data_IF_213716844807
#
_entry.id   IF_213716844807
#
_cell.length_a   1.000
_cell.length_b   1.000
_cell.length_c   1.000
_cell.angle_alpha   90.00
_cell.angle_beta   90.00
_cell.angle_gamma   90.00
#
_symmetry.space_group_name_H-M   'P 1'
#
loop_
_entity.id
_entity.type
_entity.pdbx_description
1 polymer ?
#
# COMPACT_ATOMS: atom_id res chain seq x y z
N UNK A 1 25.23 13.42 11.36
CA UNK A 1 24.67 13.78 10.87
C UNK A 1 23.72 13.38 10.06
N UNK A 2 22.42 14.81 9.82
CA UNK A 2 21.63 13.96 8.43
C UNK A 2 21.86 13.07 7.31
N UNK A 3 22.84 13.89 6.69
CA UNK A 3 23.33 14.00 5.87
C UNK A 3 24.32 12.70 5.30
N UNK A 4 24.78 11.93 6.80
CA UNK A 4 25.63 10.84 6.78
C UNK A 4 24.68 9.59 6.26
N UNK A 5 23.80 9.51 6.83
CA UNK A 5 22.41 8.55 6.69
C UNK A 5 21.62 8.78 5.76
N UNK A 6 21.93 9.91 4.96
CA UNK A 6 21.48 9.59 3.40
C UNK A 6 22.24 9.54 2.29
N UNK A 7 23.54 9.62 3.13
CA UNK A 7 24.67 9.06 1.80
C UNK A 7 24.62 7.34 2.09
N UNK A 8 24.59 6.79 3.16
CA UNK A 8 24.25 5.79 3.50
C UNK A 8 23.37 4.94 2.52
N UNK A 9 22.14 5.59 2.49
CA UNK A 9 20.80 4.77 1.53
C UNK A 9 21.22 5.17 0.10
N UNK A 10 22.20 6.78 -0.32
CA UNK A 10 22.63 6.57 -1.57
C UNK A 10 23.35 5.62 -2.27
N UNK A 11 24.18 4.93 -0.90
CA UNK A 11 25.15 3.66 -1.37
C UNK A 11 24.44 2.56 -1.37
N UNK A 12 23.75 2.51 -0.77
CA UNK A 12 22.37 1.52 -0.95
C UNK A 12 21.97 1.19 -2.05
N UNK A 13 21.26 2.58 -2.66
CA UNK A 13 20.67 2.99 -4.14
C UNK A 13 21.46 2.82 -5.05
N UNK A 14 22.82 2.86 -5.22
CA UNK A 14 23.84 2.40 -6.18
C UNK A 14 24.14 0.94 -5.99
N UNK A 15 23.74 0.25 -4.83
CA UNK A 15 24.44 -1.10 -4.54
C UNK A 15 23.31 -2.08 -4.97
N UNK A 16 21.82 -0.99 -5.32
CA UNK A 16 21.13 -1.45 -6.12
C UNK A 16 20.46 -2.10 -7.38
N UNK A 17 21.11 -0.27 -7.82
CA UNK A 17 21.09 -0.22 -9.15
C UNK A 17 22.38 -1.18 -10.06
N UNK A 18 23.65 -1.65 -9.41
CA UNK A 18 24.23 -2.39 -9.75
C UNK A 18 23.84 -4.09 -9.97
N UNK A 19 22.75 -4.43 -8.58
CA UNK A 19 22.35 -5.84 -8.88
C UNK A 19 21.07 -6.08 -9.96
N UNK A 20 20.83 -4.85 -10.28
CA UNK A 20 20.10 -4.85 -11.32
C UNK A 20 20.41 -5.16 -12.71
N UNK A 21 21.71 -5.01 -13.08
CA UNK A 21 22.10 -5.50 -14.18
C UNK A 21 22.72 -6.70 -14.34
N UNK A 22 22.61 -7.28 -12.95
CA UNK A 22 23.47 -8.85 -12.63
C UNK A 22 21.92 -9.50 -14.00
N UNK A 23 22.51 -10.44 -15.08
CA UNK A 23 22.11 -11.28 -15.65
C UNK A 23 21.35 -12.49 -15.06
N UNK A 24 22.00 -13.13 -13.75
CA UNK A 24 21.65 -13.61 -12.91
C UNK A 24 19.89 -13.28 -11.75
N UNK A 25 20.12 -12.33 -11.52
CA UNK A 25 19.17 -11.46 -11.06
C UNK A 25 17.66 -11.19 -11.94
N UNK A 26 18.24 -10.95 -12.75
CA UNK A 26 17.41 -10.61 -14.12
C UNK A 26 16.33 -12.46 -14.70
N UNK A 27 17.27 -13.13 -14.78
CA UNK A 27 16.59 -15.00 -14.91
C UNK A 27 15.61 -14.59 -13.95
N UNK A 28 15.41 -14.13 -11.96
CA UNK A 28 14.62 -14.58 -11.00
C UNK A 28 13.47 -13.18 -11.07
N UNK A 29 12.70 -13.61 -11.67
CA UNK A 29 11.36 -12.53 -11.79
C UNK A 29 11.07 -12.02 -10.59
N UNK A 30 10.82 -12.71 -9.36
CA UNK A 30 10.23 -12.81 -8.43
C UNK A 30 11.09 -11.79 -7.22
N UNK A 31 13.06 -12.32 -7.55
CA UNK A 31 13.70 -11.42 -6.76
C UNK A 31 14.18 -10.15 -7.58
N UNK A 32 14.09 -10.20 -8.78
CA UNK A 32 14.26 -8.72 -9.65
C UNK A 32 12.67 -7.90 -9.30
N UNK A 33 12.26 -8.25 -9.30
CA UNK A 33 10.36 -7.72 -9.13
C UNK A 33 10.87 -6.67 -7.40
N UNK A 34 11.74 -7.57 -6.64
CA UNK A 34 11.77 -6.49 -4.89
C UNK A 34 12.67 -6.00 -4.83
N UNK A 35 13.88 -6.21 -5.51
CA UNK A 35 15.01 -5.02 -5.45
C UNK A 35 14.56 -4.29 -6.24
N UNK A 36 14.05 -4.02 -7.55
CA UNK A 36 13.79 -2.90 -8.32
C UNK A 36 12.47 -1.80 -7.52
N UNK A 37 11.61 -2.80 -6.98
CA UNK A 37 10.70 -1.83 -5.85
C UNK A 37 11.50 -0.96 -4.79
N UNK A 38 12.77 -1.94 -4.42
CA UNK A 38 13.28 -0.91 -3.20
C UNK A 38 13.99 -0.02 -3.84
N UNK A 39 14.77 -0.12 -4.98
CA UNK A 39 15.32 0.62 -5.98
C UNK A 39 14.52 1.81 -6.40
N UNK A 40 13.32 1.82 -6.58
CA UNK A 40 12.64 2.95 -6.84
C UNK A 40 11.91 3.74 -5.75
N UNK A 41 12.03 3.24 -4.01
CA UNK A 41 11.60 3.37 -3.36
C UNK A 41 12.66 4.04 -2.69
N UNK A 42 13.64 4.29 -2.81
CA UNK A 42 15.32 4.71 -2.06
C UNK A 42 15.56 6.45 -3.65
N UNK A 43 14.63 6.00 -4.51
CA UNK A 43 14.94 7.53 -5.24
C UNK A 43 14.36 8.80 -5.03
N UNK A 44 13.59 9.16 -4.22
CA UNK A 44 12.50 10.42 -3.52
C UNK A 44 13.77 11.04 -2.37
N UNK A 45 14.48 9.44 -2.04
CA UNK A 45 16.02 9.96 -0.65
C UNK A 45 16.79 10.36 -1.43
N UNK A 46 17.04 9.77 -2.34
CA UNK A 46 18.83 10.25 -3.01
C UNK A 46 18.49 11.55 -3.31
N UNK A 47 17.55 11.62 -4.37
CA UNK A 47 17.20 13.11 -5.02
C UNK A 47 17.29 14.38 -3.48
N UNK A 48 16.58 14.66 -2.51
CA UNK A 48 16.70 14.67 -1.38
C UNK A 48 18.05 14.96 -1.02
N UNK A 49 18.65 13.77 -0.76
CA UNK A 49 20.27 13.97 -0.45
C UNK A 49 20.99 14.57 -1.97
N UNK A 50 20.84 14.84 -2.82
CA UNK A 50 21.87 15.48 -3.63
C UNK A 50 21.82 16.85 -3.26
N UNK A 51 20.14 17.36 -3.62
CA UNK A 51 19.26 18.68 -3.36
C UNK A 51 20.27 19.36 -2.13
N UNK A 52 20.15 18.62 -0.77
CA UNK A 52 20.11 18.93 0.64
C UNK A 52 21.90 19.05 0.40
N UNK A 53 22.52 17.68 0.34
CA UNK A 53 23.78 18.19 -0.31
C UNK A 53 24.77 19.43 -0.93
N UNK A 54 23.47 19.77 -1.99
CA UNK A 54 24.21 21.48 -3.20
C UNK A 54 23.36 22.48 -1.86
N UNK A 55 22.56 22.27 -1.69
CA UNK A 55 21.81 23.78 -0.37
C UNK A 55 23.42 23.57 0.83
N UNK A 56 23.51 22.40 1.58
CA UNK A 56 24.72 22.37 2.32
C UNK A 56 26.02 23.38 1.71
N UNK A 57 26.19 22.86 0.77
CA UNK A 57 27.74 23.77 -0.45
C UNK A 57 27.12 25.14 -0.52
N UNK A 58 26.09 25.64 -1.09
CA UNK A 58 25.96 26.37 -1.35
C UNK A 58 25.67 27.67 -0.34
N UNK A 59 25.24 27.29 1.23
CA UNK A 59 25.57 27.88 2.61
C UNK A 59 26.96 27.84 2.83
N UNK A 60 27.57 26.65 2.75
CA UNK A 60 29.17 26.89 3.26
C UNK A 60 30.31 27.81 2.23
N UNK A 61 29.56 27.60 1.22
CA UNK A 61 30.05 28.83 0.34
C UNK A 61 29.93 30.27 0.83
N UNK A 62 28.82 30.52 0.86
CA UNK A 62 28.16 31.95 1.56
C UNK A 62 28.54 32.32 3.18
N UNK A 63 28.97 31.18 3.37
CA UNK A 63 29.57 31.24 4.90
C UNK A 63 30.89 31.98 4.89
N UNK A 64 31.49 31.01 3.83
CA UNK A 64 33.18 31.65 3.35
C UNK A 64 33.65 32.96 2.82
N UNK A 65 32.10 33.26 1.83
CA UNK A 65 32.60 35.12 1.55
C UNK A 65 31.95 35.93 2.56
N UNK A 66 31.72 35.57 3.85
CA UNK A 66 31.65 36.42 4.77
C UNK A 66 33.01 37.29 5.14
N UNK A 67 33.83 36.14 5.21
CA UNK A 67 34.96 35.78 5.76
C UNK A 67 35.95 37.29 4.84
N UNK A 68 35.55 37.20 3.25
CA UNK A 68 36.09 38.18 2.58
C UNK A 68 36.19 39.87 3.25
N UNK A 69 37.18 40.69 2.66
CA UNK A 69 37.31 41.95 3.36
C UNK A 69 36.50 43.20 2.79
N UNK A 70 36.23 42.28 1.52
CA UNK A 70 34.95 43.95 0.89
C UNK A 70 33.58 43.64 1.21
N UNK A 71 33.03 45.12 1.78
CA UNK A 71 31.91 45.14 2.31
C UNK A 71 30.26 44.61 1.36
N UNK A 72 30.86 44.52 0.30
CA UNK A 72 30.01 44.47 -1.30
C UNK A 72 30.07 42.88 -0.85
N UNK A 73 30.48 42.15 -0.53
CA UNK A 73 30.84 40.69 -0.64
C UNK A 73 30.01 40.00 0.73
N UNK A 74 30.54 40.53 1.84
CA UNK A 74 29.52 40.72 2.84
C UNK A 74 28.00 40.30 2.60
N UNK A 75 27.84 41.87 2.03
CA UNK A 75 26.51 41.90 1.77
C UNK A 75 25.81 41.13 1.20
N UNK A 76 26.64 40.33 0.51
CA UNK A 76 25.85 39.55 -0.54
C UNK A 76 25.85 38.53 0.29
N UNK A 77 26.65 37.59 0.67
CA UNK A 77 26.80 36.73 1.29
C UNK A 77 25.52 36.47 2.79
N UNK A 78 24.74 37.25 3.17
CA UNK A 78 24.58 37.84 3.98
C UNK A 78 23.17 37.57 3.69
N UNK A 79 22.44 37.99 2.48
CA UNK A 79 21.43 38.33 1.73
C UNK A 79 21.21 36.63 0.92
N UNK A 80 22.52 35.99 0.87
CA UNK A 80 21.90 34.24 0.19
C UNK A 80 22.13 33.32 1.55
N UNK A 81 22.58 33.68 2.50
CA UNK A 81 22.43 32.95 3.92
C UNK A 81 20.71 33.37 4.31
N UNK A 82 20.65 34.10 4.35
CA UNK A 82 18.94 35.04 5.06
C UNK A 82 17.46 34.08 3.82
N UNK A 83 17.95 33.94 2.34
CA UNK A 83 17.65 32.79 1.68
C UNK A 83 17.59 31.63 1.81
N UNK A 84 18.94 31.12 2.21
CA UNK A 84 19.30 29.39 2.22
C UNK A 84 19.03 28.65 3.57
N UNK A 85 18.92 28.93 4.86
CA UNK A 85 19.08 28.72 5.82
C UNK A 85 17.66 28.37 5.97
N UNK A 86 16.34 29.08 6.03
CA UNK A 86 15.28 28.73 6.26
C UNK A 86 15.04 28.31 5.29
N UNK A 87 15.72 27.34 3.97
CA UNK A 87 15.54 26.36 3.10
C UNK A 87 16.03 25.16 3.71
N UNK A 88 16.93 25.41 4.03
CA UNK A 88 17.74 24.28 5.09
C UNK A 88 16.77 23.23 6.02
N UNK A 89 16.46 24.65 7.11
CA UNK A 89 15.15 23.94 7.77
C UNK A 89 13.62 23.35 7.16
N UNK A 90 13.17 23.90 6.21
CA UNK A 90 12.51 22.88 5.70
C UNK A 90 12.82 21.76 4.73
N UNK A 91 13.57 21.55 4.51
CA UNK A 91 14.23 20.40 3.57
C UNK A 91 14.71 19.39 4.54
N UNK A 92 15.38 19.55 5.84
CA UNK A 92 15.17 19.56 6.89
C UNK A 92 14.00 18.15 7.67
N UNK A 93 13.03 19.07 7.50
CA UNK A 93 11.94 18.62 7.58
C UNK A 93 11.14 17.59 6.94
N UNK A 94 11.46 17.84 5.59
CA UNK A 94 11.04 17.04 4.46
C UNK A 94 11.35 15.74 4.24
N UNK A 95 12.43 15.61 4.56
CA UNK A 95 13.17 14.55 4.88
C UNK A 95 13.54 13.88 5.92
N UNK A 96 13.20 14.08 7.15
CA UNK A 96 12.47 13.31 8.14
C UNK A 96 11.53 12.67 7.52
N UNK A 97 10.35 13.30 7.18
CA UNK A 97 9.35 12.55 7.18
C UNK A 97 9.27 11.41 6.00
N UNK A 98 10.34 11.88 5.09
CA UNK A 98 10.80 10.74 4.26
C UNK A 98 11.46 9.72 4.09
N UNK A 99 12.30 10.02 5.87
CA UNK A 99 13.21 8.74 6.43
C UNK A 99 12.06 7.93 7.25
N UNK A 100 10.96 8.02 7.72
CA UNK A 100 9.85 7.18 7.74
C UNK A 100 9.52 6.26 7.37
N UNK A 101 9.97 4.75 7.57
CA UNK A 101 10.04 3.73 7.43
C UNK A 101 8.59 3.62 6.68
N UNK A 102 8.67 3.17 5.47
CA UNK A 102 7.44 2.78 5.05
C UNK A 102 6.86 1.47 5.46
N UNK A 103 5.46 1.67 5.74
CA UNK A 103 4.76 -0.10 6.28
C UNK A 103 4.75 -1.05 5.27
N UNK A 104 5.60 -2.36 4.27
CA UNK A 104 5.53 -2.94 3.73
C UNK A 104 3.88 -3.33 3.04
N UNK A 105 2.55 -3.29 3.86
CA UNK A 105 1.36 -3.33 3.82
C UNK A 105 1.14 -1.91 2.44
N UNK A 106 1.39 -0.70 2.84
CA UNK A 106 1.25 0.29 2.18
C UNK A 106 0.99 0.26 0.89
N UNK A 107 1.82 -0.69 0.46
CA UNK A 107 1.75 -0.81 -1.43
C UNK A 107 1.12 -1.80 -1.76
N UNK A 108 0.25 -1.90 -1.25
CA UNK A 108 -0.79 -2.97 -1.34
C UNK A 108 -1.84 -2.50 -1.93
N UNK A 109 -2.53 -3.27 -3.16
CA UNK A 109 -3.65 -3.45 -3.84
C UNK A 109 -4.92 -3.52 -2.33
N UNK A 110 -5.73 -3.24 -2.69
CA UNK A 110 -7.17 -3.22 -1.17
C UNK A 110 -8.55 -3.71 -1.80
N UNK A 111 -8.77 -4.33 -0.89
CA UNK A 111 -10.44 -4.37 -0.90
C UNK A 111 -10.79 -2.88 -0.51
N UNK A 112 -11.89 -2.36 -0.89
CA UNK A 112 -12.76 -1.15 -0.14
C UNK A 112 -13.89 -1.57 -0.56
N UNK A 113 -14.62 -2.18 0.96
CA UNK A 113 -16.02 -2.02 1.15
C UNK A 113 -16.63 -0.77 1.62
N UNK A 114 -17.83 -0.32 1.10
CA UNK A 114 -18.33 0.78 1.34
C UNK A 114 -19.53 0.40 1.84
N UNK A 115 -20.66 0.55 3.45
CA UNK A 115 -21.32 -0.07 3.71
C UNK A 115 -22.79 0.88 4.10
N UNK A 116 -24.13 0.83 3.91
CA UNK A 116 -24.89 1.64 4.64
C UNK A 116 -25.26 1.36 6.13
N UNK A 117 -25.34 2.33 6.77
CA UNK A 117 -25.24 2.21 8.46
C UNK A 117 -26.44 2.69 8.78
N UNK A 118 -26.49 3.78 9.92
CA UNK A 118 -27.86 3.95 10.43
C UNK A 118 -28.39 5.12 10.03
N UNK A 119 -29.95 4.63 9.50
CA UNK A 119 -30.50 6.36 8.48
C UNK A 119 -31.22 5.85 6.91
N UNK A 120 -31.23 4.22 7.40
CA UNK A 120 -31.53 3.78 6.06
C UNK A 120 -31.77 3.88 4.70
N UNK A 121 -32.68 4.50 4.33
CA UNK A 121 -32.25 4.69 2.67
C UNK A 121 -31.60 6.28 2.24
N UNK A 122 -31.27 6.94 3.22
CA UNK A 122 -30.86 8.34 3.51
C UNK A 122 -29.27 7.66 4.09
N UNK A 123 -29.02 6.98 4.25
CA UNK A 123 -27.53 6.14 4.33
C UNK A 123 -27.28 5.21 3.50
N UNK A 124 -28.01 4.43 2.42
CA UNK A 124 -27.54 3.88 0.98
C UNK A 124 -27.50 5.68 0.46
N UNK A 125 -28.38 6.38 0.07
CA UNK A 125 -27.66 7.33 -0.93
C UNK A 125 -26.25 7.77 -0.25
N UNK A 126 -26.16 8.37 0.77
CA UNK A 126 -25.14 8.74 1.76
C UNK A 126 -23.41 7.61 1.22
N UNK A 127 -23.54 6.01 1.23
CA UNK A 127 -22.78 5.27 0.64
C UNK A 127 -22.68 5.92 -0.88
N UNK A 128 -23.66 6.18 -1.20
CA UNK A 128 -23.68 6.49 -3.23
C UNK A 128 -22.31 7.93 -3.26
N UNK A 129 -22.75 8.81 -2.24
CA UNK A 129 -22.12 9.86 -2.49
C UNK A 129 -20.36 9.23 -1.87
N UNK A 130 -20.18 8.32 -1.10
CA UNK A 130 -18.97 8.71 -0.93
C UNK A 130 -18.04 7.86 -1.55
N UNK A 131 -19.07 6.73 -2.33
CA UNK A 131 -18.42 6.26 -3.75
C UNK A 131 -18.12 7.12 -4.89
N UNK A 132 -18.84 8.64 -5.28
CA UNK A 132 -18.82 9.25 -6.13
C UNK A 132 -17.55 10.06 -5.75
N UNK A 133 -17.39 10.17 -4.75
CA UNK A 133 -16.62 11.07 -4.24
C UNK A 133 -15.18 10.44 -4.11
N UNK A 134 -15.02 9.04 -3.53
CA UNK A 134 -13.59 8.03 -4.09
C UNK A 134 -13.44 7.88 -5.22
N UNK A 135 -14.34 7.22 -6.34
CA UNK A 135 -13.79 6.97 -7.79
C UNK A 135 -13.36 8.45 -8.80
N UNK A 136 -13.68 9.75 -7.79
CA UNK A 136 -13.00 11.23 -8.61
C UNK A 136 -11.55 11.00 -7.38
N UNK A 137 -11.58 10.67 -6.75
CA UNK A 137 -9.81 10.19 -6.34
C UNK A 137 -9.08 9.44 -6.57
N UNK A 138 -9.95 8.16 -7.06
CA UNK A 138 -9.44 6.94 -7.39
C UNK A 138 -8.82 7.02 -9.11
N UNK A 139 -9.40 7.51 -9.53
CA UNK A 139 -8.94 8.38 -11.11
C UNK A 139 -7.99 9.82 -11.53
N UNK A 140 -7.86 10.56 -9.67
CA UNK A 140 -6.96 11.49 -9.96
C UNK A 140 -5.49 10.84 -9.15
N UNK A 141 -5.59 9.65 -8.75
CA UNK A 141 -4.41 8.76 -8.75
C UNK A 141 -4.09 8.37 -9.54
N UNK A 142 -4.88 7.88 -10.65
CA UNK A 142 -4.30 7.17 -11.72
C UNK A 142 -4.78 5.19 -11.37
N UNK A 143 -5.52 5.31 -10.53
CA UNK A 143 -5.75 3.95 -9.75
C UNK A 143 -7.07 2.95 -10.84
N UNK A 144 -6.39 1.90 -10.79
CA UNK A 144 -8.14 0.94 -11.37
C UNK A 144 -8.54 0.37 -10.23
N UNK A 145 -10.12 0.61 -10.93
CA UNK A 145 -10.97 0.24 -9.52
C UNK A 145 -12.01 -0.51 -11.05
N UNK A 146 -12.39 -2.21 -10.24
CA UNK A 146 -13.42 -2.79 -10.68
C UNK A 146 -14.32 -3.16 -9.85
N UNK A 147 -15.53 -3.09 -9.97
CA UNK A 147 -16.85 -3.49 -8.60
C UNK A 147 -16.70 -5.05 -8.67
N UNK A 148 -16.37 -6.11 -7.31
CA UNK A 148 -16.53 -7.18 -6.94
C UNK A 148 -17.99 -7.53 -6.65
N UNK A 149 -18.63 -6.71 -5.80
CA UNK A 149 -20.00 -6.97 -5.41
C UNK A 149 -20.39 -5.92 -5.47
N UNK A 150 -21.94 -5.41 -5.62
CA UNK A 150 -22.49 -4.17 -5.64
C UNK A 150 -24.04 -4.81 -5.28
N UNK A 151 -24.22 -3.86 -4.48
CA UNK A 151 -25.91 -3.90 -3.66
C UNK A 151 -26.69 -2.47 -3.71
N UNK A 152 -27.35 -2.31 -3.97
CA UNK A 152 -27.98 -1.13 -4.68
C UNK A 152 -29.05 -1.00 -3.44
N UNK A 153 -29.11 0.30 -3.11
CA UNK A 153 -30.14 0.85 -2.37
C UNK A 153 -31.62 1.33 -2.89
N UNK A 154 -32.37 0.63 -2.00
CA UNK A 154 -34.04 0.78 -2.31
C UNK A 154 -34.58 2.28 -3.46
N UNK A 155 -34.19 3.01 -3.06
CA UNK A 155 -34.04 4.33 -3.68
C UNK A 155 -32.83 4.80 -4.55
N UNK A 156 -31.82 4.16 -4.88
CA UNK A 156 -30.38 4.48 -5.06
C UNK A 156 -29.48 4.91 -4.25
N UNK A 157 -28.56 4.47 -4.69
CA UNK A 157 -27.33 4.69 -3.64
C UNK A 157 -26.93 3.36 -3.33
N UNK A 158 -26.24 2.52 -2.54
CA UNK A 158 -25.84 1.46 -2.33
C UNK A 158 -26.12 1.17 -1.09
N UNK A 159 -26.23 -0.38 -0.31
CA UNK A 159 -26.55 -0.65 1.01
C UNK A 159 -25.37 -1.55 1.25
N UNK A 160 -24.77 -1.63 0.12
CA UNK A 160 -23.08 -2.62 -0.06
C UNK A 160 -22.23 -2.38 -1.07
N UNK A 161 -21.15 -2.02 -1.33
CA UNK A 161 -20.22 -1.79 -2.67
C UNK A 161 -18.93 -2.60 -1.91
N UNK A 162 -18.30 -3.30 -2.89
CA UNK A 162 -17.45 -3.96 -2.85
C UNK A 162 -16.51 -3.64 -4.21
N UNK A 163 -14.92 -3.08 -3.74
CA UNK A 163 -14.34 -2.60 -5.08
C UNK A 163 -12.96 -3.02 -4.72
N UNK A 164 -12.21 -3.74 -5.87
CA UNK A 164 -10.79 -4.16 -5.92
C UNK A 164 -10.11 -2.89 -6.56
N UNK A 165 -9.17 -2.02 -5.73
CA UNK A 165 -8.58 -1.51 -6.47
C UNK A 165 -7.33 -1.23 -6.24
N UNK A 166 -6.49 -1.51 -7.41
CA UNK A 166 -5.11 -1.44 -7.96
C UNK A 166 -4.61 -0.49 -8.17
N UNK A 167 -3.33 -0.79 -7.35
CA UNK A 167 -2.14 1.08 -7.91
C UNK A 167 -1.15 0.92 -7.39
N UNK A 168 -0.48 2.47 -7.49
CA UNK A 168 0.75 2.86 -6.15
C UNK A 168 0.12 3.12 -5.38
N UNK A 169 0.96 2.32 -4.10
CA UNK A 169 0.68 2.91 -3.07
C UNK A 169 -0.90 3.23 -1.93
N UNK A 170 -1.42 2.35 -2.91
CA UNK A 170 -3.32 1.81 -2.39
C UNK A 170 -3.51 2.38 -0.86
N UNK A 171 -2.92 1.14 -0.24
CA UNK A 171 -3.45 1.01 1.10
C UNK A 171 -2.63 1.99 1.82
N UNK A 172 -1.57 2.15 1.69
CA UNK A 172 -0.81 3.42 2.67
C UNK A 172 -1.72 4.81 2.55
N UNK A 173 -1.94 5.27 1.29
CA UNK A 173 -2.85 6.29 1.15
C UNK A 173 -4.55 6.16 1.39
N UNK A 174 -5.27 5.18 1.79
CA UNK A 174 -6.67 4.46 2.20
C UNK A 174 -6.93 4.29 3.44
N UNK A 175 -5.79 3.41 4.26
CA UNK A 175 -5.74 3.26 5.55
C UNK A 175 -6.66 4.11 6.58
N UNK A 176 -6.46 5.32 6.19
CA UNK A 176 -6.78 6.19 7.39
C UNK A 176 -8.73 6.30 7.15
N UNK A 177 -8.82 5.78 5.97
CA UNK A 177 -10.36 5.80 5.45
C UNK A 177 -11.34 5.21 6.25
N UNK A 178 -10.88 4.20 6.65
CA UNK A 178 -11.70 3.25 7.42
C UNK A 178 -11.79 2.96 8.54
N UNK A 179 -13.13 3.42 8.76
CA UNK A 179 -14.00 3.27 9.46
C UNK A 179 -15.59 4.44 9.50
N UNK A 180 -16.27 4.46 10.44
CA UNK A 180 -17.57 5.09 10.24
C UNK A 180 -17.37 6.53 9.94
N UNK A 181 -18.42 6.97 8.77
CA UNK A 181 -18.72 8.33 8.02
C UNK A 181 -19.95 8.81 8.38
N UNK A 182 -19.92 10.08 9.01
CA UNK A 182 -21.62 10.42 9.24
C UNK A 182 -21.90 12.12 8.63
N UNK A 183 -22.93 12.00 8.21
CA UNK A 183 -23.89 12.96 7.18
C UNK A 183 -25.00 13.42 8.49
N UNK A 184 -25.16 14.55 8.17
CA UNK A 184 -26.23 15.50 8.80
C UNK A 184 -26.72 16.54 7.87
N UNK A 185 -28.09 16.59 7.43
CA UNK A 185 -28.47 16.81 6.10
C UNK A 185 -29.77 16.78 6.11
N UNK A 186 -30.64 17.45 5.75
CA UNK A 186 -32.51 17.31 5.17
C UNK A 186 -32.15 16.30 3.98
N UNK A 187 -32.91 14.89 4.53
CA UNK A 187 -32.57 13.88 3.53
C UNK A 187 -33.37 14.03 2.09
N UNK A 188 -33.48 13.47 1.04
CA UNK A 188 -34.30 13.56 0.18
C UNK A 188 -35.62 12.92 0.05
N UNK A 189 -35.69 11.79 1.10
CA UNK A 189 -37.15 11.08 1.27
C UNK A 189 -37.33 11.99 2.46
N UNK A 190 -37.32 13.27 2.99
CA UNK A 190 -37.99 14.18 3.89
C UNK A 190 -38.92 14.76 3.98
N UNK A 191 -40.15 14.77 4.49
CA UNK A 191 -41.37 15.67 3.70
C UNK A 191 -41.42 16.99 4.37
N UNK A 192 -40.90 17.19 5.90
CA UNK A 192 -40.79 18.39 6.65
C UNK A 192 -39.86 18.82 6.86
N UNK A 193 -38.60 18.76 5.88
CA UNK A 193 -37.14 19.72 5.77
C UNK A 193 -36.48 19.25 7.46
N UNK A 194 -36.30 18.34 7.79
CA UNK A 194 -36.22 18.14 9.52
C UNK A 194 -34.59 17.82 8.90
N UNK A 195 -33.73 17.99 10.07
CA UNK A 195 -32.18 17.71 9.60
C UNK A 195 -32.39 16.52 10.10
N UNK A 196 -31.53 15.23 9.53
CA UNK A 196 -31.40 14.14 10.15
C UNK A 196 -29.78 13.69 9.79
N UNK A 197 -29.41 12.75 11.21
CA UNK A 197 -28.13 12.28 11.21
C UNK A 197 -28.02 10.46 10.81
N UNK A 198 -27.30 10.64 9.69
CA UNK A 198 -27.25 9.22 9.28
C UNK A 198 -25.53 8.82 9.06
N UNK A 199 -25.55 7.72 8.97
CA UNK A 199 -23.94 7.31 8.75
C UNK A 199 -23.97 6.36 7.73
N UNK A 200 -22.15 5.70 7.05
CA UNK A 200 -22.08 4.98 6.42
C UNK A 200 -20.78 4.07 6.93
N UNK A 201 -20.24 3.02 6.79
CA UNK A 201 -19.01 2.57 7.17
C UNK A 201 -18.01 2.37 5.77
N UNK A 202 -16.85 2.50 6.06
CA UNK A 202 -16.09 2.60 4.66
C UNK A 202 -14.61 1.52 5.81
N UNK A 203 -14.33 0.51 4.88
CA UNK A 203 -13.12 -0.49 5.37
C UNK A 203 -12.41 -0.85 4.15
N UNK A 204 -11.30 -0.51 4.38
CA UNK A 204 -9.95 -0.75 3.96
C UNK A 204 -9.42 -1.85 3.77
N UNK A 205 -9.23 -3.05 3.54
CA UNK A 205 -8.17 -4.27 3.67
C UNK A 205 -7.22 -4.44 2.61
N UNK A 206 -5.98 -4.50 2.97
CA UNK A 206 -5.39 -4.91 2.14
C UNK A 206 -5.08 -6.27 1.64
N UNK A 207 -5.17 -6.09 0.02
CA UNK A 207 -5.27 -7.55 -0.43
C UNK A 207 -4.35 -8.51 -0.43
N UNK A 208 -4.36 -9.48 0.47
CA UNK A 208 -3.54 -10.64 0.71
C UNK A 208 -3.46 -12.05 -0.81
N UNK A 209 -2.07 -12.02 -2.03
CA UNK A 209 -2.28 -12.49 -2.46
C UNK A 209 -1.59 -14.07 -1.72
N UNK A 210 -2.88 -15.13 -1.79
CA UNK A 210 -2.64 -16.25 -1.64
C UNK A 210 -1.56 -17.01 -2.19
N UNK A 211 -0.35 -17.11 -1.65
CA UNK A 211 1.02 -18.34 -2.25
C UNK A 211 -0.13 -19.38 -2.48
N UNK A 212 0.57 -19.60 -3.61
CA UNK A 212 0.28 -21.12 -4.48
C UNK A 212 0.79 -22.24 -2.95
N UNK A 213 -0.07 -23.05 -2.75
CA UNK A 213 0.44 -24.25 -1.87
C UNK A 213 1.06 -25.20 -2.21
N UNK A 214 2.07 -25.14 -2.13
CA UNK A 214 3.40 -25.88 -3.01
C UNK A 214 3.29 -27.24 -1.69
N UNK A 215 2.57 -28.66 -2.05
CA UNK A 215 2.44 -29.63 -1.37
C UNK A 215 3.80 -30.82 -1.42
N UNK A 216 4.51 -30.39 -0.76
CA UNK A 216 5.79 -31.66 -0.15
C UNK A 216 5.52 -32.54 -0.14
N UNK A 217 5.59 -33.59 -1.21
CA UNK A 217 5.40 -35.20 -0.63
C UNK A 217 6.08 -35.88 -0.43
N UNK A 218 6.91 -34.99 0.80
CA UNK A 218 8.34 -35.83 1.87
C UNK A 218 6.65 -35.40 2.95
N UNK A 219 6.03 -34.60 3.29
CA UNK A 219 5.15 -34.29 4.44
C UNK A 219 3.77 -35.11 4.19
N UNK A 220 3.61 -35.99 2.98
CA UNK A 220 2.58 -36.44 2.87
C UNK A 220 3.02 -38.07 3.18
N UNK A 221 1.74 -38.55 4.28
CA UNK A 221 1.93 -40.38 4.33
C UNK A 221 1.00 -40.70 3.33
N UNK A 222 1.08 -41.60 2.39
CA UNK A 222 0.04 -42.26 1.95
C UNK A 222 -0.04 -43.63 1.98
N UNK A 223 -1.26 -43.80 2.40
CA UNK A 223 -1.37 -45.38 3.60
C UNK A 223 -2.59 -45.95 2.09
N UNK A 224 -2.04 -47.30 1.28
CA UNK A 224 -3.26 -47.95 0.61
C UNK A 224 -3.56 -48.80 1.51
N UNK A 225 -4.76 -49.39 0.99
CA UNK A 225 -5.27 -50.12 2.12
C UNK A 225 -6.85 -50.69 1.03
N UNK A 226 -7.49 -51.60 1.60
CA UNK A 226 -8.58 -52.13 0.65
C UNK A 226 -9.68 -51.81 1.34
N UNK A 227 -10.42 -51.31 -0.44
CA UNK A 227 -12.10 -50.29 -0.28
C UNK A 227 -12.89 -51.16 0.95
N UNK A 228 -13.68 -50.58 1.28
CA UNK A 228 -14.74 -51.01 2.21
C UNK A 228 -16.36 -50.55 1.34
N UNK A 229 -16.63 -52.03 0.66
CA UNK A 229 -18.21 -51.70 -0.11
C UNK A 229 -18.26 -52.76 -0.98
N UNK A 230 -19.48 -52.72 -1.39
CA UNK A 230 -20.35 -53.95 -2.24
C UNK A 230 -19.68 -53.93 -3.20
N UNK A 231 -18.10 -54.91 -3.54
CA UNK A 231 -17.47 -55.41 -4.54
C UNK A 231 -17.24 -56.69 -4.65
N UNK A 232 -17.05 -57.20 -5.72
CA UNK A 232 -17.06 -58.66 -6.08
C UNK A 232 -15.62 -59.45 -5.03
N UNK A 233 -14.99 -60.45 -6.03
CA UNK A 233 -13.35 -61.15 -5.46
C UNK A 233 -12.24 -59.98 -5.71
N UNK A 234 -12.67 -59.00 -6.38
CA UNK A 234 -11.27 -58.15 -7.15
C UNK A 234 -11.30 -57.08 -5.48
N UNK A 235 -12.15 -56.80 -4.92
CA UNK A 235 -12.29 -55.61 -3.99
C UNK A 235 -11.34 -56.54 -2.68
N UNK A 236 -11.80 -57.70 -2.44
CA UNK A 236 -11.06 -58.31 -1.55
C UNK A 236 -9.44 -58.68 -1.87
N UNK A 237 -8.75 -58.55 -2.73
CA UNK A 237 -7.92 -59.21 -3.49
C UNK A 237 -6.70 -57.63 -4.05
N UNK A 238 -7.27 -56.61 -4.45
CA UNK A 238 -6.49 -55.26 -4.76
C UNK A 238 -6.49 -54.28 -3.61
N UNK A 239 -5.31 -53.37 -3.03
CA UNK A 239 -5.52 -52.33 -2.45
C UNK A 239 -5.80 -50.95 -3.32
N UNK A 240 -7.05 -50.89 -3.63
CA UNK A 240 -7.93 -49.85 -4.00
C UNK A 240 -8.63 -48.41 -3.57
N UNK A 241 -8.25 -48.39 -2.17
CA UNK A 241 -8.26 -47.18 -1.26
C UNK A 241 -6.94 -46.72 -0.80
N UNK A 242 -7.02 -45.09 -0.97
CA UNK A 242 -5.92 -44.53 -0.53
C UNK A 242 -6.43 -43.70 0.20
N UNK A 243 -5.04 -43.63 1.46
CA UNK A 243 -5.87 -42.44 2.79
C UNK A 243 -4.36 -41.98 2.54
N UNK A 244 -4.60 -40.26 3.00
CA UNK A 244 -3.33 -39.24 2.77
C UNK A 244 -3.54 -38.75 4.14
N UNK A 245 -2.10 -38.52 4.89
CA UNK A 245 -2.29 -37.74 5.72
C UNK A 245 -0.99 -36.48 5.72
N UNK A 246 -1.50 -35.40 6.01
CA UNK A 246 -0.24 -34.51 5.98
C UNK A 246 0.08 -34.39 7.25
N UNK A 247 1.56 -34.61 7.52
CA UNK A 247 2.35 -35.27 8.58
C UNK A 247 2.31 -33.95 9.83
N UNK A 248 2.49 -32.32 8.81
CA UNK A 248 2.67 -31.22 9.63
C UNK A 248 1.35 -30.94 10.53
N UNK A 249 0.22 -31.07 10.01
CA UNK A 249 -1.21 -30.75 10.17
C UNK A 249 -1.65 -31.49 11.00
N UNK A 250 -1.48 -32.85 10.50
CA UNK A 250 -2.57 -33.79 10.99
C UNK A 250 -3.53 -34.28 10.32
N UNK A 251 -4.14 -33.30 8.78
CA UNK A 251 -5.04 -33.53 8.05
C UNK A 251 -5.50 -35.15 7.74
N UNK A 252 -6.22 -35.55 7.53
CA UNK A 252 -6.27 -37.06 6.69
C UNK A 252 -7.86 -36.54 6.11
N UNK A 253 -7.08 -37.36 4.53
CA UNK A 253 -8.21 -37.30 3.55
C UNK A 253 -8.15 -39.10 3.17
N UNK A 254 -9.96 -39.52 2.61
CA UNK A 254 -9.56 -41.26 2.38
C UNK A 254 -10.43 -40.98 0.82
#
# INVERSE_FOLDING_TARGET
MLLDKLQAIKERYIYLEEQMADPELIADMSRYTKISKEYKDLQPLVRAYEEYKQLLGNIQTAREMLKDESPDMREMAEMELEELEPRQEEMEEQIKVLLIPKDPEDSKDVIFEIRSGTGGDEASLFAGDLYRMYSRYFEGQGWKVEAVSVNEGTVGGYNKLVLEISGEDVYGKLKFESGAHRVQRIPKTESQGRVHTSAATVVVMPKLEMEDVDINKADLKIDTYRSSGAGGQHVNKTESAVRITHLPTGIVSE
#
